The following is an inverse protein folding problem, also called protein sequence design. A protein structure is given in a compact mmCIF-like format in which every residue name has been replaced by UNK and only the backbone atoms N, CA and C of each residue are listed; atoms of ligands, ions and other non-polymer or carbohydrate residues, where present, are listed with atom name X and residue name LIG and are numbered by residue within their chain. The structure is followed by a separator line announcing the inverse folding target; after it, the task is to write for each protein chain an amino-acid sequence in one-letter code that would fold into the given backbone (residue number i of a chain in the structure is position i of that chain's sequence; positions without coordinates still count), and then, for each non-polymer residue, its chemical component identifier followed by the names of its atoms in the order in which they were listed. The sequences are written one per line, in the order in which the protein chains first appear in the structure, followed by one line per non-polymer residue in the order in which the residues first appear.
data_IF_497201263722
#
_entry.id   IF_497201263722
#
_cell.length_a   1.000
_cell.length_b   1.000
_cell.length_c   1.000
_cell.angle_alpha   90.00
_cell.angle_beta   90.00
_cell.angle_gamma   90.00
#
_symmetry.space_group_name_H-M   'P 1'
#
loop_
_entity.id
_entity.type
_entity.pdbx_description
1 polymer ?
#
# COMPACT_ATOMS: atom_id res chain seq x y z
N UNK A 1 7.54 13.86 3.68
CA UNK A 1 6.10 14.12 3.89
C UNK A 1 5.36 13.60 4.91
N UNK A 2 4.83 14.25 5.64
CA UNK A 2 3.47 13.59 6.72
C UNK A 2 2.85 12.89 5.96
N UNK A 3 1.97 11.67 5.94
CA UNK A 3 0.63 11.28 5.11
C UNK A 3 -0.27 12.07 5.65
N UNK A 4 -1.09 11.70 4.40
CA UNK A 4 -2.21 13.00 4.87
C UNK A 4 -3.15 12.09 5.91
N UNK A 5 -4.16 12.85 6.37
CA UNK A 5 -5.17 12.87 7.29
C UNK A 5 -6.58 11.91 7.16
N UNK A 6 -6.03 11.44 5.97
CA UNK A 6 -6.93 9.91 5.27
C UNK A 6 -6.57 9.17 4.68
N UNK A 7 -5.05 8.98 5.07
CA UNK A 7 -4.41 7.59 4.86
C UNK A 7 -4.61 6.55 5.84
N UNK A 8 -4.81 5.06 4.85
CA UNK A 8 -4.83 4.05 6.07
C UNK A 8 -3.42 3.69 5.40
N UNK A 9 -2.23 3.24 6.83
CA UNK A 9 -1.19 2.13 6.56
C UNK A 9 -0.32 3.11 7.16
N UNK A 10 0.88 3.11 7.50
CA UNK A 10 1.92 3.29 7.54
C UNK A 10 3.54 3.28 7.38
N UNK A 11 4.66 3.79 7.41
CA UNK A 11 5.81 3.52 6.85
C UNK A 11 6.81 2.46 7.76
N UNK A 12 6.03 1.97 8.61
CA UNK A 12 6.33 0.40 9.89
C UNK A 12 6.23 -0.63 9.02
N UNK A 13 4.43 -0.49 8.51
CA UNK A 13 3.86 -1.06 8.44
C UNK A 13 4.46 -1.85 6.37
N UNK A 14 5.00 -0.86 6.02
CA UNK A 14 4.91 -1.62 4.61
C UNK A 14 6.53 -1.69 4.69
N UNK A 15 7.34 -1.57 5.89
CA UNK A 15 8.68 -1.94 5.87
C UNK A 15 8.73 -3.51 6.43
N UNK A 16 7.55 -3.60 7.51
CA UNK A 16 7.25 -4.95 7.30
C UNK A 16 7.68 -6.59 6.79
N UNK A 17 6.86 -5.50 4.92
CA UNK A 17 6.53 -6.39 3.61
C UNK A 17 7.81 -6.05 2.94
N UNK A 18 8.54 -5.38 2.96
CA UNK A 18 9.71 -5.13 2.12
C UNK A 18 11.29 -4.89 2.83
N UNK A 19 11.12 -5.18 4.09
CA UNK A 19 12.41 -4.77 4.53
C UNK A 19 13.82 -5.00 3.92
N UNK A 20 13.55 -6.35 2.63
CA UNK A 20 14.91 -6.37 1.90
C UNK A 20 15.40 -5.38 1.52
N UNK A 21 14.38 -4.18 1.16
CA UNK A 21 14.84 -2.52 0.07
C UNK A 21 15.36 -1.62 1.25
N UNK A 22 15.98 -2.19 2.60
CA UNK A 22 16.45 -1.42 3.49
C UNK A 22 17.11 -2.19 4.25
N UNK A 23 18.56 -1.23 4.30
CA UNK A 23 19.88 -1.97 5.39
C UNK A 23 19.67 -2.33 6.87
N UNK A 24 17.96 -1.41 7.21
CA UNK A 24 18.13 -1.27 8.32
C UNK A 24 17.14 -1.78 9.12
N UNK A 25 15.57 -1.95 8.13
CA UNK A 25 14.60 -1.64 8.13
C UNK A 25 14.05 -0.27 8.04
N UNK A 26 14.68 0.52 7.91
CA UNK A 26 13.92 2.31 7.83
C UNK A 26 14.28 2.79 6.75
N UNK A 27 13.38 3.38 5.79
CA UNK A 27 13.44 3.98 4.54
C UNK A 27 13.90 5.39 5.06
N UNK A 28 14.91 6.43 4.30
CA UNK A 28 15.54 7.38 4.89
C UNK A 28 15.41 8.01 3.52
N UNK A 29 15.98 9.51 3.70
CA UNK A 29 16.34 10.49 2.46
C UNK A 29 17.26 9.85 1.39
N UNK A 30 17.61 8.64 1.53
CA UNK A 30 19.18 7.91 0.98
C UNK A 30 18.69 6.60 0.07
N UNK A 31 17.38 5.98 0.64
CA UNK A 31 16.87 5.02 0.29
C UNK A 31 16.25 4.70 -1.27
N UNK A 32 16.08 3.75 -1.86
CA UNK A 32 15.45 3.35 -3.02
C UNK A 32 14.41 2.49 -2.49
N UNK A 33 13.41 3.28 -2.44
CA UNK A 33 12.53 3.91 -2.85
C UNK A 33 12.83 5.25 -1.37
N UNK A 34 12.78 6.46 -1.41
CA UNK A 34 12.84 7.34 -0.34
C UNK A 34 12.03 7.42 0.65
N UNK A 35 12.32 7.60 1.54
CA UNK A 35 10.67 7.55 2.89
C UNK A 35 9.81 8.41 2.47
N UNK A 36 10.02 10.12 1.77
CA UNK A 36 8.88 10.38 1.17
C UNK A 36 8.05 9.72 -0.15
N UNK A 37 8.57 9.09 -0.60
CA UNK A 37 7.87 8.24 -2.04
C UNK A 37 7.06 7.18 -1.15
N UNK A 38 7.66 6.60 -0.10
CA UNK A 38 6.73 5.59 0.63
C UNK A 38 5.79 6.33 1.31
N UNK A 39 5.73 7.26 1.59
CA UNK A 39 4.80 8.37 2.26
C UNK A 39 3.56 8.51 1.31
N UNK A 40 3.90 9.10 0.14
CA UNK A 40 3.24 8.99 -1.17
C UNK A 40 2.43 8.20 -1.97
N UNK A 41 3.37 6.40 -1.60
CA UNK A 41 2.85 5.32 -2.10
C UNK A 41 1.50 4.52 -0.77
N UNK A 42 1.70 5.22 0.10
CA UNK A 42 0.84 5.34 1.08
C UNK A 42 -0.52 6.09 0.74
N UNK A 43 -0.35 7.07 0.66
CA UNK A 43 -0.94 8.50 0.27
C UNK A 43 -2.02 8.09 -1.20
N UNK A 44 -1.47 7.44 -1.94
CA UNK A 44 -2.30 6.95 -3.24
C UNK A 44 -3.10 5.84 -2.81
N UNK A 45 -2.68 4.82 -2.01
CA UNK A 45 -3.16 3.48 -2.33
C UNK A 45 -4.53 3.84 -1.21
N UNK A 46 -4.34 4.65 -0.19
CA UNK A 46 -5.07 5.19 0.63
C UNK A 46 -6.45 5.96 0.09
N UNK A 47 -6.37 6.87 -1.24
CA UNK A 47 -6.93 7.42 -2.15
C UNK A 47 -7.42 6.50 -2.95
N UNK A 48 -7.13 5.38 -3.28
CA UNK A 48 -7.84 4.19 -3.84
C UNK A 48 -8.93 3.88 -3.30
N UNK A 49 -8.43 3.37 -1.89
CA UNK A 49 -9.77 2.60 -1.11
C UNK A 49 -10.72 3.66 -0.94
N UNK A 50 -10.57 5.04 -0.16
CA UNK A 50 -11.57 6.23 -0.09
C UNK A 50 -12.10 5.91 -1.51
N UNK A 51 -11.49 5.91 -2.73
CA UNK A 51 -12.76 5.97 -4.29
C UNK A 51 -13.39 4.95 -4.15
N UNK A 52 -13.19 3.35 -3.55
CA UNK A 52 -13.57 2.65 -3.35
C UNK A 52 -14.88 2.33 -2.57
N UNK A 53 -14.93 2.93 -1.25
CA UNK A 53 -15.35 3.30 0.00
C UNK A 53 -16.85 4.08 -0.63
N UNK A 54 -16.25 5.25 -1.53
CA UNK A 54 -17.37 6.26 -1.64
C UNK A 54 -18.14 5.94 -3.00
N UNK A 55 -17.79 4.60 -3.61
CA UNK A 55 -18.47 4.43 -4.38
C UNK A 55 -19.42 3.15 -4.11
N UNK A 56 -19.20 2.74 -3.46
CA UNK A 56 -19.94 1.68 -1.98
C UNK A 56 -20.91 2.52 -0.98
N UNK A 57 -20.95 3.68 -1.36
CA UNK A 57 -21.72 4.87 -0.02
C UNK A 57 -21.51 4.61 1.29
N UNK A 58 -19.88 4.38 1.25
CA UNK A 58 -19.56 4.48 2.62
C UNK A 58 -19.09 6.11 3.21
N UNK A 59 -19.62 6.47 4.65
CA UNK A 59 -18.79 7.96 4.96
C UNK A 59 -17.25 7.92 4.76
N UNK A 60 -16.26 8.94 4.43
CA UNK A 60 -15.03 8.72 4.38
C UNK A 60 -14.92 10.41 5.25
N UNK A 61 -13.81 10.29 6.18
CA UNK A 61 -13.29 9.07 6.73
C UNK A 61 -13.42 7.96 6.95
N UNK A 62 -13.11 6.86 7.24
CA UNK A 62 -13.57 5.62 8.09
C UNK A 62 -13.02 5.75 9.34
N UNK A 63 -13.98 6.04 10.63
CA UNK A 63 -13.56 6.10 11.92
C UNK A 63 -13.60 4.88 12.93
N UNK A 64 -14.30 3.84 11.92
CA UNK A 64 -14.58 2.46 13.17
C UNK A 64 -13.01 1.82 13.03
N UNK A 65 -12.38 1.63 14.11
CA UNK A 65 -11.32 0.97 14.47
C UNK A 65 -11.07 -0.41 13.79
N UNK A 66 -12.03 -1.12 13.79
CA UNK A 66 -11.20 -2.42 13.20
C UNK A 66 -11.94 -2.38 11.26
N UNK A 67 -12.49 -1.16 10.76
CA UNK A 67 -11.62 -1.01 9.41
C UNK A 67 -11.01 -0.19 9.16
N UNK A 68 -10.64 0.76 10.06
CA UNK A 68 -9.04 1.26 9.92
C UNK A 68 -8.38 0.53 10.11
N UNK A 69 -8.38 -0.79 10.56
CA UNK A 69 -6.72 -1.83 10.95
C UNK A 69 -7.23 -2.97 9.32
N UNK A 70 -8.37 -2.98 8.65
CA UNK A 70 -8.64 -4.02 7.79
C UNK A 70 -8.01 -3.07 6.41
N UNK A 71 -8.27 -1.39 5.98
CA UNK A 71 -7.89 -0.66 5.56
C UNK A 71 -6.71 -0.41 5.58
N UNK A 72 -5.85 -0.26 6.90
CA UNK A 72 -4.59 0.15 6.60
C UNK A 72 -3.60 -1.20 6.23
N UNK A 73 -4.13 -2.34 6.21
CA UNK A 73 -3.27 -3.89 5.97
C UNK A 73 -3.48 -4.14 4.35
N UNK A 74 -4.39 -3.00 3.57
CA UNK A 74 -4.45 -3.25 2.19
C UNK A 74 -3.45 -1.77 1.46
N UNK A 75 -3.73 -1.02 2.49
CA UNK A 75 -2.93 0.18 1.97
C UNK A 75 -1.33 0.11 2.34
N UNK A 76 -0.94 -0.83 3.24
CA UNK A 76 0.27 -1.31 3.69
C UNK A 76 0.82 -2.18 2.00
N UNK A 77 -0.36 -3.23 2.02
CA UNK A 77 -0.16 -4.21 0.51
C UNK A 77 0.35 -3.26 -0.71
N UNK A 78 -0.54 -2.67 -0.95
CA UNK A 78 -0.40 -1.93 -1.90
C UNK A 78 0.77 -0.98 -2.22
N UNK A 79 1.14 0.24 -1.23
CA UNK A 79 2.45 0.91 -0.92
C UNK A 79 3.66 -0.03 -1.28
N UNK A 80 3.65 -1.53 -0.46
CA UNK A 80 4.64 -2.12 -0.69
C UNK A 80 5.24 -2.90 -2.22
N UNK A 81 3.62 -3.28 -2.72
CA UNK A 81 3.87 -3.25 -3.89
C UNK A 81 4.26 -2.03 -5.02
N UNK A 82 4.22 -0.60 -4.74
CA UNK A 82 4.68 0.29 -5.37
C UNK A 82 6.38 0.15 -5.29
N UNK A 83 6.75 -0.20 -3.80
CA UNK A 83 7.66 -0.03 -3.67
C UNK A 83 8.84 -1.14 -4.08
N UNK A 84 8.46 -2.04 -4.79
CA UNK A 84 8.95 -3.47 -5.05
C UNK A 84 9.10 -2.89 -6.69
N UNK A 85 8.05 -1.98 -7.23
CA UNK A 85 8.38 -1.46 -8.53
C UNK A 85 9.27 -0.79 -8.70
N UNK A 86 9.84 0.39 -7.34
CA UNK A 86 11.13 1.03 -7.82
C UNK A 86 12.34 0.44 -8.23
N UNK A 87 12.12 -0.99 -7.90
CA UNK A 87 13.36 -1.60 -7.71
C UNK A 87 13.62 -1.99 -9.45
N UNK A 88 15.21 -2.03 -10.06
CA UNK A 88 15.38 -2.49 -11.31
C UNK A 88 15.07 -4.15 -11.35
N UNK A 89 14.38 -4.41 -12.30
CA UNK A 89 14.62 -5.54 -12.69
C UNK A 89 15.08 -5.78 -14.06
N UNK A 90 15.73 -6.52 -13.92
CA UNK A 90 16.52 -6.99 -15.46
C UNK A 90 16.07 -8.29 -15.64
N UNK A 91 15.71 -9.03 -16.82
CA UNK A 91 15.92 -9.99 -17.42
C UNK A 91 14.33 -11.39 -16.74
N UNK A 92 13.45 -10.76 -16.46
CA UNK A 92 12.25 -11.41 -15.85
C UNK A 92 10.89 -10.64 -16.22
N UNK A 93 10.04 -11.34 -16.94
CA UNK A 93 8.16 -11.21 -17.37
C UNK A 93 7.83 -10.09 -16.52
N UNK A 94 7.61 -9.29 -16.89
CA UNK A 94 6.59 -7.97 -16.35
C UNK A 94 5.04 -8.69 -15.58
N UNK A 95 5.05 -9.84 -16.33
CA UNK A 95 3.35 -10.38 -15.75
C UNK A 95 3.63 -11.90 -15.44
N UNK A 96 5.09 -12.08 -14.81
CA UNK A 96 4.68 -13.20 -13.82
C UNK A 96 4.15 -12.87 -12.31
N UNK A 97 3.28 -13.50 -12.04
CA UNK A 97 2.25 -13.34 -11.20
C UNK A 97 3.40 -13.81 -9.88
N UNK A 98 4.55 -14.69 -10.34
CA UNK A 98 5.13 -14.96 -8.56
C UNK A 98 5.72 -14.21 -8.10
N UNK A 99 5.80 -12.77 -9.01
CA UNK A 99 6.98 -11.44 -8.54
C UNK A 99 6.32 -10.68 -6.87
N UNK A 100 7.26 -10.85 -6.52
CA UNK A 100 6.31 -9.98 -5.16
C UNK A 100 5.98 -8.40 -5.12
N UNK A 101 5.96 -7.85 -6.37
CA UNK A 101 5.03 -6.73 -6.43
C UNK A 101 3.68 -7.02 -6.76
N UNK A 102 3.46 -8.35 -7.69
CA UNK A 102 2.16 -8.81 -8.42
C UNK A 102 1.64 -9.22 -7.86
N UNK A 103 2.05 -9.94 -6.17
CA UNK A 103 1.51 -10.44 -5.62
C UNK A 103 0.78 -9.49 -4.27
N UNK A 104 1.11 -8.42 -4.00
CA UNK A 104 1.14 -7.34 -3.35
C UNK A 104 0.00 -6.47 -3.64
N UNK A 105 -0.07 -6.27 -5.43
CA UNK A 105 -0.58 -5.40 -5.95
C UNK A 105 -2.37 -6.35 -6.04
N UNK A 106 -2.46 -7.69 -6.09
CA UNK A 106 -2.96 -8.90 -6.29
C UNK A 106 -3.68 -8.47 -4.98
N UNK A 107 -3.13 -8.82 -4.06
CA UNK A 107 -3.28 -8.65 -2.82
C UNK A 107 -4.35 -6.99 -2.26
N UNK A 108 -3.36 -6.24 -2.98
CA UNK A 108 -4.52 -5.04 -2.98
C UNK A 108 -5.43 -4.67 -3.74
N UNK A 109 -5.93 -5.57 -4.77
CA UNK A 109 -7.06 -5.26 -5.36
C UNK A 109 -8.27 -5.91 -5.39
N UNK A 110 -7.74 -7.29 -3.89
CA UNK A 110 -8.59 -7.95 -3.07
C UNK A 110 -10.01 -7.25 -2.26
N UNK A 111 -9.40 -5.93 -2.02
CA UNK A 111 -9.89 -4.84 -1.20
C UNK A 111 -10.86 -4.02 -2.17
N UNK A 112 -11.05 -4.22 -3.25
CA UNK A 112 -12.09 -3.55 -3.88
C UNK A 112 -13.87 -4.66 -4.08
N UNK A 113 -13.01 -5.95 -3.84
CA UNK A 113 -13.86 -6.76 -3.66
C UNK A 113 -14.63 -6.82 -2.34
N UNK A 114 -13.59 -7.03 -1.33
CA UNK A 114 -14.36 -6.75 0.27
C UNK A 114 -15.07 -5.30 0.38
N UNK A 115 -15.00 -4.24 -0.07
CA UNK A 115 -15.51 -3.12 0.05
C UNK A 115 -16.90 -3.09 -0.50
N UNK A 116 -17.33 -3.62 -1.65
CA UNK A 116 -18.73 -3.70 -2.43
C UNK A 116 -19.13 -4.63 -2.13
N UNK A 117 -18.58 -6.20 -1.70
CA UNK A 117 -19.75 -7.05 -1.30
C UNK A 117 -20.12 -6.86 0.27
N UNK A 118 -19.54 -5.73 0.86
CA UNK A 118 -19.95 -6.01 2.53
C UNK A 118 -19.56 -7.03 3.29
N UNK A 119 -18.26 -7.10 4.03
CA UNK A 119 -17.67 -7.92 4.75
C UNK A 119 -19.02 -8.85 5.86
#
# INVERSE_FOLDING_TARGET
MALNANSYGSVAGVEAYVAHLTAAGVFTVSTRPTLAQVEGFIDQMSARLNAWLAQAGYGIPVTVPQAVLVLSNFANLGAAGLAELTQRVVGKDADDVNRRQNKFLAEFVKAEADIKCGA
#
